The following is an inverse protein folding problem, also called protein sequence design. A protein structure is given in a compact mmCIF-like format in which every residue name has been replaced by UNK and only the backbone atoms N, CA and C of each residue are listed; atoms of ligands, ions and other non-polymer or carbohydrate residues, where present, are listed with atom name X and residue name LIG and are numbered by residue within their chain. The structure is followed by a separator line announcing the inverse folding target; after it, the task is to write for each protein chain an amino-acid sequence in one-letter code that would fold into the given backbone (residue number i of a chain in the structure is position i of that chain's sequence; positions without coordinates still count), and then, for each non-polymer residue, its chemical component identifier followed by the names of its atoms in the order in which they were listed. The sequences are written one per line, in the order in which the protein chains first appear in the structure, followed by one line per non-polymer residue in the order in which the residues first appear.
data_IF_532506054042
#
_entry.id   IF_532506054042
#
_cell.length_a   1.000
_cell.length_b   1.000
_cell.length_c   1.000
_cell.angle_alpha   90.00
_cell.angle_beta   90.00
_cell.angle_gamma   90.00
#
_symmetry.space_group_name_H-M   'P 1'
#
loop_
_entity.id
_entity.type
_entity.pdbx_description
1 polymer ?
#
# COMPACT_ATOMS: atom_id res chain seq x y z
N UNK A 1 -5.55 -23.11 21.41
CA UNK A 1 -6.34 -23.22 20.04
C UNK A 1 -6.41 -21.87 19.84
N UNK A 2 -6.06 -21.50 18.48
CA UNK A 2 -6.29 -20.33 18.39
C UNK A 2 -7.49 -20.31 17.72
N UNK A 3 -8.24 -19.07 18.06
CA UNK A 3 -9.74 -18.64 17.82
C UNK A 3 -9.99 -17.54 16.86
N UNK A 4 -8.65 -16.80 16.69
CA UNK A 4 -8.89 -15.54 15.39
C UNK A 4 -7.74 -15.45 15.42
N UNK A 5 -7.69 -14.31 14.22
CA UNK A 5 -6.46 -14.02 13.38
C UNK A 5 -6.73 -12.72 13.04
N UNK A 6 -5.68 -12.07 13.17
CA UNK A 6 -6.11 -10.32 12.68
C UNK A 6 -4.47 -9.97 11.68
N UNK A 7 -4.64 -9.84 10.66
CA UNK A 7 -3.88 -9.81 9.62
C UNK A 7 -3.53 -7.81 8.98
N UNK A 8 -2.54 -8.21 8.59
CA UNK A 8 -2.37 -6.54 8.05
C UNK A 8 -2.70 -7.03 6.64
N UNK A 9 -2.55 -5.85 6.18
CA UNK A 9 -3.61 -5.65 4.35
C UNK A 9 -2.47 -5.61 3.49
N UNK A 10 -2.16 -4.61 3.37
CA UNK A 10 -0.53 -4.56 2.02
C UNK A 10 0.83 -5.35 2.42
N UNK A 11 1.24 -5.99 1.39
CA UNK A 11 2.18 -6.81 2.26
C UNK A 11 2.12 -8.08 2.40
N UNK A 12 0.65 -8.37 3.13
CA UNK A 12 0.19 -9.62 3.89
C UNK A 12 -0.96 -10.23 2.90
N UNK A 13 -1.78 -9.39 2.86
CA UNK A 13 -3.33 -10.28 2.16
C UNK A 13 -2.90 -9.94 1.00
N UNK A 14 -2.69 -8.73 0.38
CA UNK A 14 -2.51 -8.33 -1.10
C UNK A 14 -1.37 -8.13 -1.32
N UNK A 15 -0.61 -7.95 -2.54
CA UNK A 15 0.79 -7.45 -2.79
C UNK A 15 -0.08 -5.87 -3.64
N UNK A 16 0.42 -4.99 -2.87
CA UNK A 16 0.38 -4.08 -3.58
C UNK A 16 1.60 -3.33 -3.61
N UNK A 17 2.64 -3.67 -3.44
CA UNK A 17 4.23 -2.76 -3.73
C UNK A 17 4.35 -1.83 -4.91
N UNK A 18 3.78 -2.85 -5.97
CA UNK A 18 3.95 -2.45 -7.42
C UNK A 18 2.95 -1.35 -7.34
N UNK A 19 1.74 -1.23 -6.77
CA UNK A 19 0.89 -0.38 -7.33
C UNK A 19 1.14 1.17 -6.29
N UNK A 20 1.59 0.88 -5.02
CA UNK A 20 2.30 1.94 -4.46
C UNK A 20 3.74 2.96 -5.17
N UNK A 21 4.79 2.00 -5.76
CA UNK A 21 5.38 2.32 -6.24
C UNK A 21 5.33 2.98 -7.71
N UNK A 22 4.81 2.25 -8.44
CA UNK A 22 4.04 3.22 -9.61
C UNK A 22 3.44 4.53 -9.22
N UNK A 23 2.47 4.65 -8.41
CA UNK A 23 1.77 6.19 -8.40
C UNK A 23 2.49 6.76 -7.50
N UNK A 24 3.41 6.56 -6.57
CA UNK A 24 4.84 7.06 -6.03
C UNK A 24 5.55 7.91 -6.80
N UNK A 25 6.07 7.05 -8.37
CA UNK A 25 6.89 7.02 -9.15
C UNK A 25 6.22 8.25 -10.51
N UNK A 26 5.09 7.99 -10.30
CA UNK A 26 4.45 9.00 -11.64
C UNK A 26 4.30 10.60 -10.61
N UNK A 27 4.50 10.54 -9.57
CA UNK A 27 3.93 11.54 -8.93
C UNK A 27 5.75 12.43 -8.64
N UNK A 28 6.66 11.27 -8.77
CA UNK A 28 8.29 12.03 -8.52
C UNK A 28 8.36 12.91 -9.96
N UNK A 29 8.03 11.90 -11.14
CA UNK A 29 8.06 12.55 -12.41
C UNK A 29 7.48 13.75 -12.88
N UNK A 30 6.33 14.02 -12.48
CA UNK A 30 5.38 15.11 -12.76
C UNK A 30 6.55 16.15 -11.59
N UNK A 31 6.79 16.33 -10.84
CA UNK A 31 7.59 16.80 -10.13
C UNK A 31 9.22 17.01 -10.28
N UNK A 32 9.60 16.82 -11.59
CA UNK A 32 11.06 17.00 -12.11
C UNK A 32 11.67 16.10 -11.00
N UNK A 33 11.49 15.16 -10.17
CA UNK A 33 12.58 14.13 -9.46
C UNK A 33 13.17 13.01 -10.46
N UNK A 34 13.60 12.45 -9.64
CA UNK A 34 13.99 10.92 -10.23
C UNK A 34 13.07 9.87 -9.56
N UNK A 35 13.12 8.52 -10.82
CA UNK A 35 12.26 7.81 -10.14
C UNK A 35 12.87 6.94 -9.31
N UNK A 36 12.61 6.31 -8.38
CA UNK A 36 12.96 5.38 -7.42
C UNK A 36 12.60 3.64 -7.50
N UNK A 37 13.71 2.99 -7.48
CA UNK A 37 13.49 1.07 -7.52
C UNK A 37 12.72 0.92 -7.03
N UNK A 38 11.77 -0.45 -7.46
CA UNK A 38 10.58 -1.07 -6.78
C UNK A 38 10.88 -1.47 -5.33
N UNK A 39 12.16 -2.17 -5.16
CA UNK A 39 12.85 -2.97 -3.86
C UNK A 39 13.00 -1.80 -2.31
N UNK A 40 12.79 -0.77 -3.28
CA UNK A 40 12.98 0.80 -1.94
C UNK A 40 11.83 0.56 -1.35
N UNK A 41 10.75 0.88 -2.30
CA UNK A 41 9.43 1.07 -1.69
C UNK A 41 9.10 0.06 -0.43
N UNK A 42 10.21 -0.95 -0.06
CA UNK A 42 9.86 -1.53 0.92
C UNK A 42 10.07 -1.41 2.31
N UNK A 43 11.04 -0.17 2.06
CA UNK A 43 11.24 0.89 3.28
C UNK A 43 10.46 1.86 3.36
N UNK A 44 9.79 2.08 2.58
CA UNK A 44 8.61 3.46 2.17
C UNK A 44 7.52 3.33 2.89
N UNK A 45 6.82 1.78 3.05
CA UNK A 45 5.81 1.04 3.28
C UNK A 45 5.54 0.80 4.88
N UNK A 46 4.36 0.93 5.36
CA UNK A 46 4.12 0.45 6.70
C UNK A 46 3.73 0.72 7.62
N UNK A 47 3.93 2.52 7.09
CA UNK A 47 3.48 3.84 8.25
C UNK A 47 2.62 4.45 7.79
N UNK A 48 1.53 4.43 6.72
CA UNK A 48 0.90 4.86 5.87
C UNK A 48 1.13 6.13 4.97
N UNK A 49 0.37 6.36 4.17
CA UNK A 49 0.92 6.89 2.62
C UNK A 49 1.46 8.32 3.01
N UNK A 50 1.48 8.95 3.50
CA UNK A 50 1.70 10.33 4.29
C UNK A 50 3.68 9.71 4.37
N UNK A 51 4.00 9.26 5.12
CA UNK A 51 5.62 8.52 5.61
C UNK A 51 5.81 8.05 4.37
N UNK A 52 5.12 7.20 3.49
CA UNK A 52 5.66 7.03 2.35
C UNK A 52 6.27 8.33 1.01
N UNK A 53 5.40 8.85 1.21
CA UNK A 53 5.71 10.16 0.16
C UNK A 53 6.86 10.89 1.07
N UNK A 54 6.95 11.04 2.35
CA UNK A 54 8.33 12.28 2.47
C UNK A 54 9.58 11.06 2.38
N UNK A 55 9.43 9.45 2.70
CA UNK A 55 10.53 8.65 2.61
C UNK A 55 11.42 8.65 0.79
N UNK A 56 10.19 8.04 0.56
CA UNK A 56 10.47 9.00 -1.08
C UNK A 56 10.82 10.30 -2.06
N UNK A 57 10.18 11.00 -1.46
CA UNK A 57 10.52 12.49 -1.66
C UNK A 57 12.58 12.73 -1.72
N UNK A 58 12.50 12.27 0.26
CA UNK A 58 14.10 11.80 0.64
C UNK A 58 14.96 11.48 -0.57
N UNK A 59 14.71 10.33 -1.04
CA UNK A 59 15.69 9.51 -1.88
C UNK A 59 15.29 10.04 -3.27
N UNK A 60 14.03 10.86 -3.92
CA UNK A 60 14.37 11.19 -5.12
C UNK A 60 14.75 12.57 -5.01
N UNK A 61 15.50 13.24 -4.54
CA UNK A 61 16.48 13.95 -4.19
C UNK A 61 15.62 15.56 -3.77
N UNK A 62 14.50 15.09 -2.75
CA UNK A 62 14.13 16.12 -2.03
C UNK A 62 14.48 16.56 -0.46
N UNK A 63 15.68 15.95 0.00
CA UNK A 63 15.72 16.01 1.16
C UNK A 63 14.90 16.95 2.21
N UNK A 64 14.61 18.54 2.10
CA UNK A 64 13.96 19.33 2.57
C UNK A 64 12.50 19.13 2.82
N UNK A 65 12.17 18.31 1.70
CA UNK A 65 10.66 17.86 1.43
C UNK A 65 10.04 19.40 1.22
N UNK A 66 10.37 20.15 0.08
CA UNK A 66 10.11 21.05 -0.39
C UNK A 66 8.41 20.59 -0.91
N UNK A 67 8.58 19.65 -1.74
CA UNK A 67 7.40 19.31 -2.50
C UNK A 67 6.60 18.71 -1.91
N UNK A 68 6.31 18.48 -0.29
CA UNK A 68 5.80 17.42 0.19
C UNK A 68 4.18 17.38 -0.05
N UNK A 69 4.18 18.53 0.25
CA UNK A 69 1.86 18.88 0.37
C UNK A 69 1.65 18.83 -0.97
N UNK A 70 2.41 19.21 -2.12
CA UNK A 70 1.76 18.84 -3.35
C UNK A 70 1.94 17.25 -3.72
N UNK A 71 2.94 16.84 -3.16
CA UNK A 71 3.15 15.32 -3.72
C UNK A 71 2.31 14.34 -2.77
N UNK A 72 2.25 14.77 -1.44
CA UNK A 72 1.09 14.01 -0.56
C UNK A 72 -0.37 14.02 -1.35
N UNK A 73 -0.73 15.44 -2.37
CA UNK A 73 -2.24 15.74 -2.78
C UNK A 73 -2.31 14.62 -3.90
N UNK A 74 -1.04 14.95 -4.69
CA UNK A 74 -1.22 14.00 -5.97
C UNK A 74 -1.19 12.84 -6.20
N UNK A 75 -0.26 12.29 -5.01
CA UNK A 75 0.13 10.82 -4.31
C UNK A 75 -2.06 10.55 -3.47
N UNK A 76 -2.32 11.06 -3.06
CA UNK A 76 -3.65 10.71 -2.79
C UNK A 76 -4.95 10.79 -3.93
N UNK A 77 -4.60 11.84 -4.43
CA UNK A 77 -5.66 11.98 -5.83
C UNK A 77 -5.63 10.60 -7.34
N UNK A 78 -4.58 10.57 -7.25
CA UNK A 78 -4.10 9.10 -7.90
C UNK A 78 -4.44 7.92 -7.33
N UNK A 79 -3.98 8.00 -6.28
CA UNK A 79 -4.86 6.57 -5.53
C UNK A 79 -6.28 5.92 -5.55
N UNK A 80 -6.69 7.38 -5.26
CA UNK A 80 -8.32 7.31 -5.08
C UNK A 80 -8.86 7.18 -6.52
N UNK A 81 -8.53 7.27 -7.59
CA UNK A 81 -9.07 7.34 -9.01
C UNK A 81 -8.93 5.94 -8.98
N UNK A 82 -8.13 5.13 -8.94
CA UNK A 82 -7.89 3.43 -8.98
C UNK A 82 -7.57 2.80 -8.04
N UNK A 83 -7.78 2.89 -6.56
CA UNK A 83 -6.66 2.01 -5.63
C UNK A 83 -6.73 0.39 -5.82
N UNK A 84 -6.94 -0.15 -6.85
CA UNK A 84 -7.05 -1.73 -6.99
C UNK A 84 -5.88 -2.06 -8.36
N UNK A 85 -5.13 -0.32 -8.73
CA UNK A 85 -4.35 -0.69 -10.15
C UNK A 85 -3.14 -1.40 -9.78
N UNK A 86 -2.73 -2.23 -10.56
CA UNK A 86 -1.79 -3.15 -9.77
C UNK A 86 -1.71 -3.64 -8.46
N UNK A 87 -2.69 -3.98 -8.18
CA UNK A 87 -3.16 -4.43 -6.67
C UNK A 87 -3.11 -6.71 -6.86
N UNK A 88 -2.94 -7.11 -6.63
CA UNK A 88 -2.90 -8.89 -6.77
C UNK A 88 -2.87 -9.57 -5.39
N UNK A 89 -3.64 -10.67 -5.43
CA UNK A 89 -3.37 -11.31 -3.73
C UNK A 89 -2.04 -12.12 -4.26
N UNK A 90 -1.78 -12.62 -3.35
CA UNK A 90 -0.46 -13.67 -2.90
C UNK A 90 -1.84 -15.07 -3.06
N UNK A 91 -0.23 -15.90 -4.00
CA UNK A 91 -0.56 -17.10 -4.32
C UNK A 91 -0.79 -17.71 -2.79
N UNK A 92 -2.10 -18.65 -2.69
CA UNK A 92 -2.74 -19.31 -1.71
C UNK A 92 -3.23 -18.45 -0.65
N UNK A 93 -3.14 -17.46 -1.01
CA UNK A 93 -4.15 -16.42 0.44
C UNK A 93 -5.36 -16.66 0.27
N UNK A 94 -6.17 -16.45 -1.04
CA UNK A 94 -7.65 -16.62 -0.94
C UNK A 94 -7.98 -18.07 -0.49
N UNK A 95 -7.31 -19.27 -0.31
CA UNK A 95 -7.71 -20.94 -0.21
C UNK A 95 -7.16 -20.99 1.52
N UNK A 96 -6.16 -19.91 1.86
CA UNK A 96 -5.93 -20.31 3.27
C UNK A 96 -6.97 -19.08 4.08
N UNK A 97 -7.63 -18.49 3.39
CA UNK A 97 -8.59 -17.79 4.16
C UNK A 97 -9.70 -18.34 4.59
N UNK A 98 -9.98 -18.61 3.05
CA UNK A 98 -11.33 -19.76 3.72
C UNK A 98 -11.13 -20.70 4.25
N UNK A 99 -9.84 -21.56 4.20
CA UNK A 99 -9.68 -22.85 5.43
C UNK A 99 -10.05 -22.49 6.91
N UNK A 100 -9.18 -20.89 6.64
CA UNK A 100 -9.08 -20.70 8.31
C UNK A 100 -10.57 -20.45 8.88
N UNK A 101 -11.54 -19.94 7.95
CA UNK A 101 -13.01 -19.32 8.13
C UNK A 101 -13.94 -20.85 8.43
N UNK A 102 -13.55 -22.04 7.61
CA UNK A 102 -13.77 -22.88 7.72
C UNK A 102 -13.40 -23.83 8.99
N UNK A 103 -12.35 -23.28 9.73
CA UNK A 103 -12.25 -24.23 10.96
C UNK A 103 -12.86 -23.36 12.13
N UNK A 104 -13.84 -22.02 11.90
CA UNK A 104 -14.54 -20.99 12.83
C UNK A 104 -13.48 -20.46 13.41
N UNK A 105 -12.49 -19.65 12.76
CA UNK A 105 -11.85 -18.37 13.30
C UNK A 105 -12.96 -16.91 12.93
N UNK A 106 -12.82 -16.39 13.99
CA UNK A 106 -12.81 -15.16 13.22
C UNK A 106 -11.12 -14.19 12.71
N UNK A 107 -11.94 -13.92 11.45
CA UNK A 107 -10.82 -12.94 10.67
C UNK A 107 -10.88 -11.81 11.04
N UNK A 108 -9.93 -10.72 11.32
CA UNK A 108 -10.03 -9.25 10.71
C UNK A 108 -8.55 -8.91 10.12
N UNK A 109 -8.99 -7.57 9.90
CA UNK A 109 -7.68 -6.93 8.90
C UNK A 109 -7.84 -5.61 10.07
N UNK A 110 -6.16 -5.24 10.38
CA UNK A 110 -5.86 -4.08 10.64
C UNK A 110 -4.79 -3.57 9.96
N UNK A 111 -5.18 -2.36 9.27
CA UNK A 111 -4.03 -1.58 8.44
C UNK A 111 -4.16 0.06 8.70
N UNK A 112 -3.16 0.52 8.38
CA UNK A 112 -2.64 2.04 8.60
C UNK A 112 -2.83 2.78 7.18
N UNK A 113 -3.89 1.82 5.86
CA UNK A 113 -4.74 2.30 5.19
C UNK A 113 -6.27 3.02 5.24
N UNK A 114 -6.08 4.53 4.57
CA UNK A 114 -7.78 4.59 4.75
C UNK A 114 -8.66 3.58 4.33
N UNK A 115 -9.90 4.13 5.28
CA UNK A 115 -10.94 2.69 5.35
C UNK A 115 -11.16 2.45 3.67
N UNK A 116 -11.57 3.81 2.87
CA UNK A 116 -12.56 2.93 1.83
C UNK A 116 -11.51 2.24 0.86
N UNK A 117 -10.26 2.06 1.03
CA UNK A 117 -9.16 1.61 0.00
C UNK A 117 -8.85 0.79 0.74
N UNK A 118 -8.95 0.47 2.18
CA UNK A 118 -8.77 -0.93 2.71
C UNK A 118 -9.71 -1.95 2.19
N UNK A 119 -11.10 -1.55 2.38
CA UNK A 119 -12.28 -2.20 1.72
C UNK A 119 -12.05 -2.12 0.46
N UNK A 120 -11.70 -1.53 -0.44
CA UNK A 120 -11.75 -1.99 -1.76
C UNK A 120 -10.51 -3.40 -2.31
N UNK A 121 -9.52 -2.91 -1.95
CA UNK A 121 -8.24 -4.01 -1.68
C UNK A 121 -8.24 -5.30 -1.09
N UNK A 122 -9.69 -5.37 0.22
CA UNK A 122 -10.06 -6.67 0.72
C UNK A 122 -10.75 -7.05 -0.24
N UNK A 123 -11.68 -7.19 -1.23
CA UNK A 123 -12.00 -7.23 -2.18
C UNK A 123 -11.57 -8.46 -2.92
N UNK A 124 -10.31 -7.99 -3.25
CA UNK A 124 -9.23 -9.20 -3.78
C UNK A 124 -8.71 -10.23 -3.29
N UNK A 125 -8.77 -10.53 -2.05
CA UNK A 125 -8.63 -11.72 -1.12
C UNK A 125 -9.99 -12.26 -0.94
#
# INVERSE_FOLDING_TARGET
MIKAGIFDLDGTLAYTLDSMAYIANEVMKKLGLRPLPLDNFRYYCGEGADMLVRRALKDAGDPELVHYEEARKMYRERFDEDPLYKVTRYDGMQSTVEELRKKGMKLAVCSNKPHPAALDRKSVV
#
